data_IF_945382951059
#
_entry.id   IF_945382951059
#
_cell.length_a   1.000
_cell.length_b   1.000
_cell.length_c   1.000
_cell.angle_alpha   90.00
_cell.angle_beta   90.00
_cell.angle_gamma   90.00
#
_symmetry.space_group_name_H-M   'P 1'
#
loop_
_entity.id
_entity.type
_entity.pdbx_description
1 polymer ?
#
# COMPACT_ATOMS: atom_id res chain seq x y z
N UNK A 1 31.44 -35.11 45.70
CA UNK A 1 30.62 -35.85 44.39
C UNK A 1 29.71 -34.19 44.22
N UNK A 2 30.22 -33.98 42.85
CA UNK A 2 30.19 -32.70 42.11
C UNK A 2 28.73 -32.57 41.11
N UNK A 3 28.24 -31.29 40.73
CA UNK A 3 27.27 -30.74 40.29
C UNK A 3 25.99 -31.02 39.42
N UNK A 4 24.87 -30.97 39.89
CA UNK A 4 24.13 -30.66 39.19
C UNK A 4 23.50 -30.07 38.59
N UNK A 5 23.50 -29.95 36.88
CA UNK A 5 23.40 -29.41 35.51
C UNK A 5 22.16 -28.27 35.92
N UNK A 6 22.11 -27.14 35.81
CA UNK A 6 21.18 -26.40 35.67
C UNK A 6 20.42 -26.35 33.99
N UNK A 7 19.59 -26.71 33.67
CA UNK A 7 19.26 -26.52 32.35
C UNK A 7 18.46 -24.86 31.59
N UNK A 8 19.36 -24.55 30.94
CA UNK A 8 19.21 -23.07 30.39
C UNK A 8 18.02 -23.36 29.41
N UNK A 9 16.78 -23.13 29.46
CA UNK A 9 15.84 -23.61 28.54
C UNK A 9 15.66 -21.44 28.01
N UNK A 10 16.03 -21.86 26.36
CA UNK A 10 15.97 -20.78 26.10
C UNK A 10 14.69 -20.73 25.29
N UNK A 11 14.25 -19.41 25.78
CA UNK A 11 12.44 -18.74 24.84
C UNK A 11 12.88 -18.69 23.59
N UNK A 12 13.05 -19.32 22.53
CA UNK A 12 12.87 -18.73 21.07
C UNK A 12 11.65 -18.24 21.07
N UNK A 13 11.64 -16.71 21.26
CA UNK A 13 10.35 -15.82 20.87
C UNK A 13 10.44 -15.46 19.24
N UNK A 14 9.93 -16.65 18.45
CA UNK A 14 9.31 -16.21 17.04
C UNK A 14 8.86 -14.76 17.21
N UNK A 15 10.09 -14.08 16.51
CA UNK A 15 8.69 -12.84 16.53
C UNK A 15 8.76 -12.60 15.03
N UNK A 16 7.51 -12.74 14.47
CA UNK A 16 7.08 -13.00 13.36
C UNK A 16 7.44 -11.43 13.11
N UNK A 17 8.67 -11.61 12.00
CA UNK A 17 9.09 -9.88 11.34
C UNK A 17 7.75 -9.39 10.78
N UNK A 18 7.10 -8.09 10.69
CA UNK A 18 6.34 -7.96 9.85
C UNK A 18 7.25 -8.43 8.33
N UNK A 19 6.61 -8.36 6.50
CA UNK A 19 7.08 -8.61 6.20
C UNK A 19 7.57 -7.06 5.33
N UNK A 20 9.18 -6.94 5.44
CA UNK A 20 9.14 -5.33 4.86
C UNK A 20 9.76 -5.60 3.69
N UNK A 21 8.27 -5.38 3.46
CA UNK A 21 8.05 -4.66 1.71
C UNK A 21 8.63 -3.30 1.54
N UNK A 22 10.07 -3.25 1.68
CA UNK A 22 10.28 -2.14 1.83
C UNK A 22 10.66 -1.47 0.60
N UNK A 23 10.42 -2.05 -0.97
CA UNK A 23 10.11 -2.12 -2.42
C UNK A 23 8.87 -2.36 -2.94
N UNK A 24 7.65 -1.89 -2.01
CA UNK A 24 6.31 -2.51 -2.58
C UNK A 24 5.13 -1.58 -2.29
N UNK A 25 4.57 -1.31 -3.71
CA UNK A 25 3.80 -0.36 -3.67
C UNK A 25 2.12 -0.85 -3.05
N UNK A 26 2.42 -2.17 -1.82
CA UNK A 26 1.17 -2.09 -1.02
C UNK A 26 1.13 -1.60 -0.15
N UNK A 27 0.48 -1.74 0.91
CA UNK A 27 -0.41 -0.67 2.58
C UNK A 27 -0.90 0.76 2.04
N UNK A 28 -1.04 1.38 3.62
CA UNK A 28 -1.96 2.25 3.52
C UNK A 28 -1.29 3.88 2.98
N UNK A 29 -2.09 4.36 2.14
CA UNK A 29 -1.60 5.64 1.64
C UNK A 29 -2.70 6.91 1.76
N UNK A 30 -1.80 7.61 2.53
CA UNK A 30 -3.19 9.32 2.89
C UNK A 30 -2.76 10.22 1.66
N UNK A 31 -3.45 10.83 1.09
CA UNK A 31 -3.77 12.07 0.13
C UNK A 31 -4.00 13.20 0.95
N UNK A 32 -2.96 14.66 0.98
CA UNK A 32 -3.47 16.09 1.56
C UNK A 32 -4.60 16.52 1.57
N UNK A 33 -5.38 16.03 1.26
CA UNK A 33 -7.03 16.32 1.29
C UNK A 33 -8.06 15.14 2.22
N UNK A 34 -7.06 14.82 2.98
CA UNK A 34 -7.59 13.34 3.91
C UNK A 34 -8.34 12.44 3.65
N UNK A 35 -7.65 11.70 2.38
CA UNK A 35 -8.42 10.48 2.11
C UNK A 35 -7.53 9.50 1.91
N UNK A 36 -8.14 8.38 2.04
CA UNK A 36 -7.25 6.70 2.34
C UNK A 36 -7.37 5.84 1.20
N UNK A 37 -6.52 5.51 1.02
CA UNK A 37 -6.14 3.74 0.36
C UNK A 37 -5.45 2.82 0.85
N UNK A 38 -5.89 1.55 0.20
CA UNK A 38 -4.96 0.45 0.99
C UNK A 38 -4.87 -0.30 -0.16
N UNK A 39 -3.47 -0.59 -0.57
CA UNK A 39 -3.28 -1.42 -1.60
C UNK A 39 -2.80 -2.98 -0.58
N UNK A 40 -3.60 -3.92 -1.26
CA UNK A 40 -3.05 -5.65 -1.20
C UNK A 40 -2.60 -6.71 -2.25
N UNK A 41 -1.66 -6.73 -2.84
CA UNK A 41 -1.78 -7.08 -4.10
C UNK A 41 -2.40 -6.67 -5.02
N UNK A 42 -3.15 -7.61 -6.02
CA UNK A 42 -3.75 -7.05 -7.12
C UNK A 42 -5.38 -6.34 -6.56
N UNK A 43 -5.64 -6.15 -5.07
CA UNK A 43 -6.72 -5.26 -4.29
C UNK A 43 -6.22 -3.64 -3.88
N UNK A 44 -7.45 -2.96 -3.95
CA UNK A 44 -7.08 -1.61 -3.51
C UNK A 44 -8.28 -0.99 -3.07
N UNK A 45 -8.39 -1.10 -2.21
CA UNK A 45 -9.52 -0.30 -1.07
C UNK A 45 -9.33 0.63 -1.38
N UNK A 46 -10.82 2.02 -2.13
CA UNK A 46 -10.58 3.13 -2.37
C UNK A 46 -11.32 3.83 -1.34
N UNK A 47 -11.05 5.80 -2.15
CA UNK A 47 -11.47 6.41 -0.34
C UNK A 47 -13.11 6.14 -0.54
N UNK A 48 -14.21 5.39 -1.25
CA UNK A 48 -15.07 5.12 -0.92
C UNK A 48 -15.38 4.06 -0.03
N UNK A 49 -14.55 3.54 0.38
CA UNK A 49 -14.41 1.89 1.24
C UNK A 49 -15.09 0.63 0.42
N UNK A 50 -14.85 1.08 -1.44
CA UNK A 50 -14.97 -0.29 -2.10
C UNK A 50 -13.95 -0.74 -2.44
N UNK A 51 -13.74 -1.94 -2.83
CA UNK A 51 -12.46 -2.88 -2.47
C UNK A 51 -12.88 -3.21 -4.34
N UNK A 52 -11.53 -2.59 -5.59
CA UNK A 52 -11.44 -2.92 -6.53
C UNK A 52 -10.08 -3.67 -6.61
N UNK A 53 -10.56 -4.95 -7.94
CA UNK A 53 -9.38 -5.70 -8.56
C UNK A 53 -8.60 -4.33 -9.33
N UNK A 54 -7.27 -4.76 -9.48
CA UNK A 54 -6.32 -4.01 -10.32
C UNK A 54 -5.25 -4.49 -10.81
N UNK A 55 -4.38 -3.99 -11.91
CA UNK A 55 -3.25 -4.51 -12.46
C UNK A 55 -2.10 -3.82 -11.88
N UNK A 56 -1.48 -4.98 -11.15
CA UNK A 56 -0.45 -5.04 -9.46
C UNK A 56 0.41 -5.25 -10.02
N UNK A 57 1.37 -4.12 -10.22
CA UNK A 57 3.02 -4.26 -10.22
C UNK A 57 3.55 -4.11 -8.82
N UNK A 58 5.23 -4.06 -8.74
CA UNK A 58 5.28 -4.02 -7.55
C UNK A 58 5.70 -2.73 -7.18
N UNK A 59 6.06 -1.40 -8.28
CA UNK A 59 6.24 -0.25 -8.04
C UNK A 59 5.07 0.54 -8.53
N UNK A 60 3.71 0.14 -9.37
CA UNK A 60 2.75 0.59 -9.95
C UNK A 60 1.03 -0.24 -9.56
N UNK A 61 0.62 0.38 -9.66
CA UNK A 61 -0.68 -0.29 -9.52
C UNK A 61 -1.72 0.77 -10.61
N UNK A 62 -2.85 -0.20 -11.34
CA UNK A 62 -3.88 0.38 -12.20
C UNK A 62 -5.07 -0.44 -12.04
N UNK A 63 -5.81 0.90 -12.00
CA UNK A 63 -7.85 0.36 -11.42
C UNK A 63 -8.73 1.47 -12.47
N UNK A 64 -9.45 0.79 -12.71
CA UNK A 64 -10.94 1.60 -13.03
C UNK A 64 -11.82 1.83 -12.00
N UNK A 65 -11.96 3.05 -11.46
CA UNK A 65 -13.21 3.20 -10.85
C UNK A 65 -14.48 2.86 -11.14
N UNK A 66 -15.29 2.36 -10.71
CA UNK A 66 -16.65 2.00 -9.94
C UNK A 66 -17.68 3.20 -10.81
N UNK A 67 -18.64 2.63 -11.31
CA UNK A 67 -19.84 3.43 -11.75
C UNK A 67 -20.09 4.73 -10.31
N UNK A 68 -20.48 6.02 -10.67
CA UNK A 68 -20.67 6.81 -9.14
C UNK A 68 -19.12 7.38 -8.72
N UNK A 69 -17.95 6.63 -9.25
CA UNK A 69 -16.81 6.80 -8.28
C UNK A 69 -16.40 8.73 -8.75
N UNK A 70 -16.28 10.02 -8.80
CA UNK A 70 -15.42 10.76 -8.76
C UNK A 70 -14.95 10.74 -9.64
N UNK A 71 -13.92 9.92 -10.01
CA UNK A 71 -12.78 9.57 -11.33
C UNK A 71 -13.75 8.50 -12.18
N UNK A 72 -14.75 8.49 -12.55
CA UNK A 72 -15.64 7.53 -13.12
C UNK A 72 -15.25 7.57 -14.95
N UNK A 73 -15.11 6.74 -15.49
CA UNK A 73 -14.02 7.03 -16.91
C UNK A 73 -12.71 7.68 -16.89
N UNK A 74 -11.89 7.36 -15.81
CA UNK A 74 -10.60 7.44 -15.70
C UNK A 74 -9.87 6.40 -15.45
N UNK A 75 -8.90 6.04 -16.23
CA UNK A 75 -8.09 4.98 -15.79
C UNK A 75 -6.80 5.37 -14.80
N UNK A 76 -7.04 4.77 -12.89
CA UNK A 76 -6.23 5.79 -12.20
C UNK A 76 -5.18 5.08 -11.98
N UNK A 77 -3.48 5.47 -12.05
CA UNK A 77 -2.68 5.01 -12.46
C UNK A 77 -1.46 5.03 -11.27
N UNK A 78 -1.24 4.51 -10.09
CA UNK A 78 -0.35 4.72 -9.13
C UNK A 78 1.06 4.18 -9.51
N UNK A 79 1.82 4.90 -9.22
CA UNK A 79 3.48 5.02 -9.31
C UNK A 79 4.38 5.10 -7.94
N UNK A 80 4.77 4.30 -7.26
CA UNK A 80 5.61 4.14 -6.38
C UNK A 80 6.91 5.47 -7.14
N UNK A 81 7.27 6.66 -6.07
CA UNK A 81 8.39 7.08 -6.22
C UNK A 81 9.31 6.95 -5.49
N UNK A 82 9.18 6.98 -4.33
CA UNK A 82 9.90 6.35 -3.28
C UNK A 82 9.27 5.24 -1.82
N UNK A 83 9.62 4.86 -1.26
CA UNK A 83 9.39 4.00 -0.26
C UNK A 83 8.22 4.59 0.48
N UNK A 84 8.08 6.26 0.79
CA UNK A 84 7.28 6.79 1.21
C UNK A 84 6.01 7.19 0.52
N UNK A 85 6.21 7.50 -0.82
CA UNK A 85 5.35 8.37 -2.00
C UNK A 85 5.18 7.51 -2.86
N UNK A 86 3.76 8.04 -3.16
CA UNK A 86 3.17 7.75 -4.39
C UNK A 86 2.75 8.69 -5.27
N UNK A 87 2.60 8.56 -6.85
CA UNK A 87 2.14 9.59 -7.21
C UNK A 87 0.85 9.00 -7.99
N UNK A 88 -0.49 9.91 -8.00
CA UNK A 88 -1.81 9.22 -8.51
C UNK A 88 -2.27 9.92 -9.83
N UNK A 89 -2.16 9.47 -10.58
CA UNK A 89 -2.43 9.81 -12.24
C UNK A 89 -3.48 9.61 -12.59
N UNK A 90 -4.26 10.60 -13.07
CA UNK A 90 -5.97 9.92 -13.60
C UNK A 90 -5.54 10.24 -15.16
N UNK A 91 -5.75 8.99 -15.99
CA UNK A 91 -5.29 8.65 -17.48
C UNK A 91 -6.75 8.66 -18.03
N UNK A 92 -7.29 9.48 -19.25
CA UNK A 92 -8.20 9.30 -20.07
C UNK A 92 -7.57 9.77 -21.68
N UNK A 93 -8.13 8.69 -22.21
CA UNK A 93 -7.76 8.68 -23.72
C UNK A 93 -6.62 8.93 -24.00
N UNK A 94 -5.80 8.18 -23.21
CA UNK A 94 -4.01 8.41 -23.36
C UNK A 94 -3.53 9.87 -22.63
N UNK A 95 -4.41 10.78 -22.52
CA UNK A 95 -3.80 11.95 -22.04
C UNK A 95 -3.71 11.79 -20.07
N UNK A 96 -2.65 12.72 -19.93
CA UNK A 96 -2.51 12.28 -18.43
C UNK A 96 -3.16 13.39 -17.93
N UNK A 97 -4.46 13.88 -17.26
CA UNK A 97 -5.05 14.65 -15.76
C UNK A 97 -4.25 15.21 -14.98
N UNK A 98 -4.70 15.32 -13.88
CA UNK A 98 -4.39 16.42 -12.91
C UNK A 98 -3.35 15.04 -12.17
N UNK A 99 -2.27 15.38 -10.96
CA UNK A 99 -1.55 14.38 -10.44
C UNK A 99 -1.64 15.04 -9.15
N UNK A 100 -2.11 13.86 -8.64
CA UNK A 100 -2.10 14.07 -6.83
C UNK A 100 -0.60 13.31 -6.38
N UNK A 101 -0.32 13.92 -5.03
CA UNK A 101 1.12 13.09 -4.54
C UNK A 101 0.33 12.38 -3.23
N UNK A 102 0.64 11.58 -3.02
CA UNK A 102 0.27 11.15 -1.52
C UNK A 102 1.34 10.29 -0.64
N UNK A 103 1.12 10.22 0.39
CA UNK A 103 2.45 9.36 1.26
C UNK A 103 1.68 8.30 1.85
N UNK A 104 2.76 7.56 2.63
CA UNK A 104 2.42 6.55 3.51
C UNK A 104 1.36 7.06 4.55
N UNK A 105 0.38 6.91 5.10
CA UNK A 105 -0.73 6.94 6.27
C UNK A 105 0.44 6.82 7.38
N UNK A 106 0.50 8.19 8.18
CA UNK A 106 1.53 7.89 9.35
C UNK A 106 1.99 7.23 10.43
N UNK A 107 3.19 6.12 9.83
CA UNK A 107 3.31 5.20 10.98
C UNK A 107 4.13 5.68 12.16
N UNK A 108 3.41 6.41 12.62
CA UNK A 108 4.26 6.61 14.54
C UNK A 108 4.85 5.13 14.61
N UNK A 109 6.34 4.94 13.84
CA UNK A 109 7.04 4.57 14.69
C UNK A 109 7.13 4.08 16.21
#
# INVERSE_FOLDING_TARGET
>A
MKRAAAILTLFAGLAAAPSAWADAIDGDWCSSKGQSIAIAGAKIRIPSGQVIDGRYGRHDFAYQPPQGDPDEGYVIYLELLDEETIMWRRIKDGEVGDIDIWHRCNVTS
#
